data_IF_553148400631
#
_entry.id   IF_553148400631
#
_cell.length_a   1.000
_cell.length_b   1.000
_cell.length_c   1.000
_cell.angle_alpha   90.00
_cell.angle_beta   90.00
_cell.angle_gamma   90.00
#
_symmetry.space_group_name_H-M   'P 1'
#
loop_
_entity.id
_entity.type
_entity.pdbx_description
1 polymer ?
#
# COMPACT_ATOMS: atom_id res chain seq x y z
N UNK A 1 13.74 18.84 -2.11
CA UNK A 1 12.73 18.18 -2.93
C UNK A 1 11.44 18.27 -2.75
N UNK A 2 10.75 19.16 -4.11
CA UNK A 2 9.52 19.73 -3.28
C UNK A 2 8.19 18.79 -3.37
N UNK A 3 7.87 18.97 -2.53
CA UNK A 3 6.82 17.26 -1.55
C UNK A 3 5.95 17.60 -2.57
N UNK A 4 5.25 16.18 -3.64
CA UNK A 4 4.35 16.54 -4.57
C UNK A 4 2.69 16.30 -4.04
N UNK A 5 2.98 16.18 -2.52
CA UNK A 5 1.86 16.00 -1.67
C UNK A 5 1.21 17.20 -1.28
N UNK A 6 2.57 18.25 -1.41
CA UNK A 6 1.65 19.73 -1.02
C UNK A 6 1.44 20.55 -2.45
N UNK A 7 1.82 19.95 -3.19
CA UNK A 7 1.51 20.54 -4.77
C UNK A 7 -0.19 20.16 -5.09
N UNK A 8 -0.16 18.95 -4.72
CA UNK A 8 -1.41 17.93 -4.56
C UNK A 8 -2.61 19.00 -4.07
N UNK A 9 -2.51 18.93 -3.12
CA UNK A 9 -3.25 19.72 -1.72
C UNK A 9 -3.96 20.86 -2.39
N UNK A 10 -3.00 22.17 -3.06
CA UNK A 10 -3.53 22.89 -3.58
C UNK A 10 -4.01 23.10 -4.78
N UNK A 11 -3.78 22.17 -5.97
CA UNK A 11 -4.32 22.04 -6.86
C UNK A 11 -5.87 21.14 -6.99
N UNK A 12 -6.06 20.53 -5.94
CA UNK A 12 -7.41 19.70 -5.28
C UNK A 12 -7.89 21.18 -5.26
N UNK A 13 -7.71 21.83 -4.03
CA UNK A 13 -8.47 22.87 -3.74
C UNK A 13 -8.94 24.11 -4.54
N UNK A 14 -7.81 23.61 -5.82
CA UNK A 14 -8.70 24.69 -7.03
C UNK A 14 -9.63 23.82 -7.77
N UNK A 15 -9.45 22.77 -7.74
CA UNK A 15 -10.31 21.86 -9.01
C UNK A 15 -11.48 21.55 -8.51
N UNK A 16 -12.27 22.03 -7.56
CA UNK A 16 -13.72 21.70 -7.10
C UNK A 16 -14.06 20.68 -6.70
N UNK A 17 -12.95 19.32 -6.65
CA UNK A 17 -13.16 18.35 -6.89
C UNK A 17 -13.61 17.54 -5.21
N UNK A 18 -14.21 17.25 -4.66
CA UNK A 18 -14.65 16.67 -3.28
C UNK A 18 -13.00 15.88 -2.42
N UNK A 19 -12.85 14.63 -3.43
CA UNK A 19 -11.37 14.03 -3.09
C UNK A 19 -11.17 13.29 -4.18
N UNK A 20 -9.59 13.57 -3.47
CA UNK A 20 -8.74 13.22 -5.29
C UNK A 20 -7.73 11.65 -4.85
N UNK A 21 -7.49 10.72 -5.27
CA UNK A 21 -7.28 9.75 -4.91
C UNK A 21 -5.82 9.38 -5.99
N UNK A 22 -4.74 9.31 -5.60
CA UNK A 22 -3.67 8.73 -6.61
C UNK A 22 -2.89 7.22 -5.93
N UNK A 23 -3.38 6.26 -7.42
CA UNK A 23 -2.11 5.02 -6.68
C UNK A 23 -1.15 4.96 -7.49
N UNK A 24 0.19 4.24 -6.73
CA UNK A 24 1.35 4.34 -7.24
C UNK A 24 1.63 2.47 -7.34
N UNK A 25 1.38 2.28 -8.27
CA UNK A 25 1.22 0.60 -8.50
C UNK A 25 2.73 0.28 -8.30
N UNK A 26 3.62 0.90 -8.37
CA UNK A 26 5.49 0.41 -7.91
C UNK A 26 5.24 0.32 -6.57
N UNK A 27 5.29 1.55 -5.99
CA UNK A 27 4.96 1.23 -4.23
C UNK A 27 3.97 0.77 -3.55
N UNK A 28 3.07 -0.07 -4.14
CA UNK A 28 2.22 -0.65 -3.84
C UNK A 28 0.98 0.58 -2.85
N UNK A 29 1.03 1.55 -3.11
CA UNK A 29 0.65 2.58 -2.42
C UNK A 29 -0.51 3.49 -2.93
N UNK A 30 -1.37 3.77 -2.05
CA UNK A 30 -2.59 4.79 -2.31
C UNK A 30 -2.86 6.14 -1.52
N UNK A 31 -2.46 6.98 -2.14
CA UNK A 31 -3.17 8.56 -1.48
C UNK A 31 -4.23 9.19 -1.68
N UNK A 32 -4.78 9.27 -0.40
CA UNK A 32 -5.99 9.73 -0.70
C UNK A 32 -6.00 11.38 0.08
N UNK A 33 -6.18 12.12 -1.00
CA UNK A 33 -6.35 13.31 -0.81
C UNK A 33 -7.69 14.23 -0.38
N UNK A 34 -8.14 14.72 1.06
CA UNK A 34 -9.95 15.39 1.25
C UNK A 34 -9.34 16.70 0.44
N UNK A 35 -10.99 17.46 0.50
CA UNK A 35 -10.91 18.60 0.35
C UNK A 35 -10.20 19.31 2.09
N UNK A 36 -10.37 19.08 3.11
CA UNK A 36 -9.94 19.57 4.12
C UNK A 36 -8.64 19.81 4.01
N UNK A 37 -8.00 18.93 3.05
CA UNK A 37 -6.30 18.89 2.88
C UNK A 37 -5.96 17.64 4.05
N UNK A 38 -6.63 17.28 4.12
CA UNK A 38 -5.64 15.54 5.37
C UNK A 38 -5.03 14.71 4.06
N UNK A 39 -4.47 14.34 4.12
CA UNK A 39 -3.76 13.33 3.01
C UNK A 39 -3.82 11.78 3.91
N UNK A 40 -3.89 10.90 3.45
CA UNK A 40 -3.87 9.56 4.09
C UNK A 40 -3.12 8.50 3.20
N UNK A 41 -2.45 7.72 3.82
CA UNK A 41 -1.82 6.39 3.03
C UNK A 41 -2.19 5.42 3.50
N UNK A 42 -2.62 4.59 2.44
CA UNK A 42 -3.07 3.36 2.51
C UNK A 42 -1.69 2.59 1.06
N UNK A 43 -1.69 1.29 2.17
CA UNK A 43 -1.22 0.06 1.42
C UNK A 43 -2.34 -0.68 0.46
N UNK A 44 -2.08 -0.73 -0.93
CA UNK A 44 -2.78 -1.28 -1.94
C UNK A 44 -1.85 -2.13 -2.43
N UNK A 45 -2.73 -3.79 -2.72
CA UNK A 45 -2.16 -4.65 -3.37
C UNK A 45 -3.21 -5.06 -4.32
N UNK A 46 -2.79 -5.43 -5.43
CA UNK A 46 -3.58 -6.28 -6.61
C UNK A 46 -4.33 -7.68 -5.70
N UNK A 47 -5.21 -7.68 -6.32
CA UNK A 47 -6.01 -8.95 -6.00
C UNK A 47 -5.41 -10.34 -5.53
N UNK A 48 -4.69 -10.30 -7.10
CA UNK A 48 -3.94 -11.38 -7.50
C UNK A 48 -2.69 -12.09 -6.76
N UNK A 49 -2.35 -10.97 -5.77
CA UNK A 49 -1.42 -11.20 -4.44
C UNK A 49 -2.05 -11.89 -3.08
N UNK A 50 -3.30 -12.09 -3.26
CA UNK A 50 -4.48 -12.44 -1.49
C UNK A 50 -4.05 -11.06 -0.28
N UNK A 51 -2.95 -10.56 -0.48
CA UNK A 51 -3.48 -9.38 0.56
C UNK A 51 -3.87 -8.55 0.74
N UNK A 52 -4.51 -8.03 2.13
CA UNK A 52 -5.55 -7.49 2.42
C UNK A 52 -4.56 -5.74 2.79
N UNK A 53 -5.23 -4.62 1.92
CA UNK A 53 -4.71 -3.86 2.44
C UNK A 53 -5.16 -3.25 3.43
N UNK A 54 -4.32 -2.48 3.83
CA UNK A 54 -4.52 -1.19 4.92
C UNK A 54 -3.79 0.21 4.82
N UNK A 55 -4.66 0.91 6.25
CA UNK A 55 -4.17 2.23 6.35
C UNK A 55 -2.44 2.31 6.78
N UNK A 56 -2.05 3.38 6.34
CA UNK A 56 -0.14 3.24 6.89
C UNK A 56 -0.47 4.84 7.77
N UNK A 57 -1.31 5.45 7.64
CA UNK A 57 -0.61 6.81 8.06
C UNK A 57 -1.36 8.05 7.64
N UNK A 58 -1.13 8.98 8.44
CA UNK A 58 -1.43 10.29 7.19
C UNK A 58 -0.53 10.78 7.87
N UNK A 59 -0.28 12.19 6.47
CA UNK A 59 0.61 13.33 6.83
C UNK A 59 -0.05 14.47 7.63
N UNK A 60 0.97 15.47 8.25
CA UNK A 60 2.22 14.84 8.11
C UNK A 60 3.19 13.95 9.11
N UNK A 61 2.38 13.27 9.92
CA UNK A 61 2.96 11.84 10.94
C UNK A 61 3.47 11.23 10.06
N UNK A 62 3.46 10.95 8.60
CA UNK A 62 4.36 9.89 8.11
C UNK A 62 4.21 10.48 6.69
N UNK A 63 5.61 10.41 6.46
CA UNK A 63 6.07 10.97 5.30
C UNK A 63 5.75 9.84 4.48
N UNK A 64 5.65 10.37 2.74
CA UNK A 64 5.62 9.98 1.23
C UNK A 64 6.27 8.71 1.24
N UNK A 65 7.91 8.80 1.82
CA UNK A 65 9.17 8.00 1.68
C UNK A 65 8.48 6.79 2.22
N UNK A 66 8.33 6.74 3.71
CA UNK A 66 8.18 5.85 4.83
C UNK A 66 7.16 5.28 4.90
N UNK A 67 5.77 5.58 4.13
CA UNK A 67 5.07 5.07 3.25
C UNK A 67 5.21 3.98 2.49
N UNK A 68 6.22 4.80 1.50
CA UNK A 68 5.91 3.47 0.07
C UNK A 68 7.53 2.19 0.76
N UNK A 69 8.04 2.65 1.92
CA UNK A 69 8.89 1.49 2.46
C UNK A 69 8.32 0.55 3.09
N UNK A 70 7.15 1.16 3.79
CA UNK A 70 6.08 0.35 4.49
C UNK A 70 5.12 -0.41 3.52
N UNK A 71 4.53 -0.14 2.55
CA UNK A 71 3.77 -0.26 1.76
C UNK A 71 4.72 -1.83 0.99
N UNK A 72 5.84 -1.45 0.61
CA UNK A 72 6.95 -2.53 -0.20
C UNK A 72 6.77 -3.71 0.40
N UNK A 73 7.57 -3.50 2.16
CA UNK A 73 7.76 -4.44 3.08
C UNK A 73 6.76 -5.39 3.62
N UNK A 74 5.44 -4.39 3.16
CA UNK A 74 4.32 -5.83 3.65
C UNK A 74 4.00 -6.40 2.23
N UNK A 75 4.28 -6.19 1.04
CA UNK A 75 4.11 -6.88 -0.18
C UNK A 75 5.62 -7.88 -0.36
N UNK A 76 6.49 -7.59 0.50
CA UNK A 76 7.37 -8.76 0.50
C UNK A 76 7.04 -9.55 1.33
N UNK A 77 6.55 -9.24 2.80
CA UNK A 77 6.52 -10.53 3.60
C UNK A 77 5.37 -10.79 3.30
N UNK A 78 4.11 -10.01 2.58
CA UNK A 78 3.11 -11.37 2.41
C UNK A 78 3.17 -12.08 1.01
N UNK A 79 4.49 -11.89 0.28
CA UNK A 79 5.09 -12.80 -0.82
C UNK A 79 5.44 -14.29 0.35
N UNK A 80 6.10 -13.64 1.22
CA UNK A 80 7.01 -14.78 2.35
C UNK A 80 6.28 -15.73 2.25
N UNK A 81 4.76 -15.31 3.19
CA UNK A 81 3.55 -16.09 3.22
C UNK A 81 3.36 -16.66 2.60
N UNK A 82 2.76 -16.29 1.78
CA UNK A 82 2.12 -17.16 0.08
C UNK A 82 3.44 -18.48 0.16
N UNK A 83 4.41 -18.09 0.19
CA UNK A 83 5.62 -19.50 -0.32
C UNK A 83 6.28 -20.51 0.98
N UNK A 84 5.51 -19.99 1.95
CA UNK A 84 5.66 -20.79 2.84
C UNK A 84 4.41 -21.32 3.32
N UNK A 85 3.44 -21.20 3.15
CA UNK A 85 1.91 -22.18 3.04
C UNK A 85 2.25 -22.90 1.86
N UNK A 86 2.52 -22.67 0.68
CA UNK A 86 3.01 -23.66 -0.59
C UNK A 86 3.22 -24.84 -0.24
N UNK A 87 4.62 -24.40 0.78
CA UNK A 87 5.81 -25.50 1.39
C UNK A 87 5.11 -26.36 2.06
N UNK A 88 3.88 -25.99 2.98
CA UNK A 88 3.65 -26.96 4.09
C UNK A 88 2.78 -27.51 3.02
N UNK A 89 1.88 -27.30 2.44
CA UNK A 89 0.75 -27.99 1.38
C UNK A 89 1.81 -28.89 0.98
N UNK A 90 2.95 -28.52 0.25
CA UNK A 90 3.83 -29.73 -0.55
C UNK A 90 4.24 -30.86 0.17
N UNK A 91 4.44 -30.68 1.73
CA UNK A 91 5.18 -31.52 2.49
C UNK A 91 3.48 -32.21 3.54
N UNK A 92 2.18 -31.72 3.43
CA UNK A 92 1.35 -33.26 3.53
C UNK A 92 1.06 -34.05 2.31
N UNK A 93 1.39 -33.37 0.95
CA UNK A 93 0.85 -34.51 0.08
C UNK A 93 1.91 -35.20 0.03
N UNK A 94 2.93 -35.28 0.19
CA UNK A 94 4.30 -36.26 0.34
C UNK A 94 3.95 -37.54 0.90
N UNK A 95 4.12 -38.15 0.31
CA UNK A 95 3.43 -39.61 1.08
C UNK A 95 4.38 -39.82 1.87
N UNK A 96 3.76 -40.08 3.48
CA UNK A 96 4.91 -40.84 4.45
C UNK A 96 5.94 -41.75 4.18
N UNK A 97 6.85 -42.02 4.11
CA UNK A 97 7.37 -43.19 4.18
C UNK A 97 7.34 -43.97 4.95
N UNK A 98 6.80 -45.45 4.32
CA UNK A 98 6.33 -46.74 4.98
C UNK A 98 7.57 -47.32 5.73
#
# INVERSE_FOLDING_TARGET
MKICVAAAKIILAASGVARCSKYEKENYLRIDFSKAGKVTFYAEFPKKMGLKGKKLGEWPELVIQLAREKALGMADGGLRAESVHAALEMYRDDPKPK
#
